data_IF_291731012472
#
_entry.id   IF_291731012472
#
_cell.length_a   1.000
_cell.length_b   1.000
_cell.length_c   1.000
_cell.angle_alpha   90.00
_cell.angle_beta   90.00
_cell.angle_gamma   90.00
#
_symmetry.space_group_name_H-M   'P 1'
#
loop_
_entity.id
_entity.type
_entity.pdbx_description
1 polymer ?
#
# COMPACT_ATOMS: atom_id res chain seq x y z
N UNK A 1 11.50 11.42 -10.08
CA UNK A 1 11.30 10.50 -11.45
C UNK A 1 11.23 9.24 -11.72
N UNK A 2 10.62 8.49 -10.82
CA UNK A 2 10.59 6.43 -10.69
C UNK A 2 9.93 6.08 -12.43
N UNK A 3 8.55 6.77 -12.25
CA UNK A 3 8.37 6.01 -12.90
C UNK A 3 8.18 6.07 -14.48
N UNK A 4 8.44 7.38 -14.39
CA UNK A 4 9.44 6.91 -16.36
C UNK A 4 10.57 6.08 -16.39
N UNK A 5 11.51 5.87 -15.62
CA UNK A 5 12.48 4.87 -15.52
C UNK A 5 12.07 3.45 -15.56
N UNK A 6 10.70 3.55 -15.16
CA UNK A 6 9.91 2.11 -15.39
C UNK A 6 9.18 1.63 -16.37
N UNK A 7 8.92 2.94 -16.94
CA UNK A 7 8.00 2.43 -18.21
C UNK A 7 9.83 2.01 -19.24
N UNK A 8 10.24 3.30 -19.52
CA UNK A 8 11.49 2.58 -20.06
C UNK A 8 11.75 1.33 -20.51
N UNK A 9 12.01 0.78 -18.92
CA UNK A 9 12.80 -0.58 -18.73
C UNK A 9 11.73 -1.40 -18.80
N UNK A 10 9.93 -1.48 -19.21
CA UNK A 10 8.78 -2.44 -19.12
C UNK A 10 9.16 -2.62 -20.93
N UNK A 11 9.13 -1.39 -21.82
CA UNK A 11 9.28 -1.43 -22.55
C UNK A 11 8.48 -0.23 -23.53
N UNK A 12 8.60 1.04 -24.14
CA UNK A 12 7.74 1.59 -24.76
C UNK A 12 7.02 1.38 -25.39
N UNK A 13 6.84 0.32 -26.30
CA UNK A 13 5.67 -0.19 -26.87
C UNK A 13 3.98 -0.47 -26.11
N UNK A 14 4.39 -0.40 -24.64
CA UNK A 14 3.56 -0.76 -23.76
C UNK A 14 3.06 0.59 -23.01
N UNK A 15 3.51 1.54 -23.43
CA UNK A 15 3.31 2.71 -23.20
C UNK A 15 1.47 3.08 -23.28
N UNK A 16 0.92 3.03 -24.46
CA UNK A 16 -0.71 2.68 -24.17
C UNK A 16 -1.37 2.45 -23.45
N UNK A 17 -0.77 1.02 -22.72
CA UNK A 17 -1.22 0.32 -21.55
C UNK A 17 -1.32 0.42 -20.38
N UNK A 18 -0.50 1.83 -20.33
CA UNK A 18 -0.34 1.94 -18.97
C UNK A 18 -1.37 3.34 -18.31
N UNK A 19 -2.08 3.29 -17.74
CA UNK A 19 -3.31 4.02 -16.53
C UNK A 19 -2.57 4.51 -15.74
N UNK A 20 -2.83 5.76 -15.30
CA UNK A 20 -2.10 6.37 -13.89
C UNK A 20 -3.28 6.51 -12.93
N UNK A 21 -3.19 6.21 -12.06
CA UNK A 21 -4.16 6.61 -11.19
C UNK A 21 -3.97 7.17 -10.22
N UNK A 22 -4.94 8.56 -9.48
CA UNK A 22 -5.08 9.54 -8.55
C UNK A 22 -5.48 9.12 -7.45
N UNK A 23 -5.74 9.86 -6.99
CA UNK A 23 -6.52 9.84 -5.70
C UNK A 23 -7.75 10.12 -5.72
N UNK A 24 -8.43 11.04 -7.05
CA UNK A 24 -9.65 11.42 -6.87
C UNK A 24 -10.18 10.00 -7.88
N UNK A 25 -9.55 9.02 -8.46
CA UNK A 25 -9.70 7.65 -8.96
C UNK A 25 -10.04 6.67 -7.64
N UNK A 26 -8.68 6.20 -7.16
CA UNK A 26 -9.30 5.44 -5.91
C UNK A 26 -10.41 6.04 -5.15
N UNK A 27 -10.40 7.35 -4.39
CA UNK A 27 -11.93 7.84 -4.09
C UNK A 27 -12.94 7.36 -4.78
N UNK A 28 -13.12 7.03 -6.04
CA UNK A 28 -14.40 6.48 -7.45
C UNK A 28 -14.22 5.12 -7.18
N UNK A 29 -13.52 4.25 -7.15
CA UNK A 29 -13.09 3.40 -7.04
C UNK A 29 -14.42 2.23 -6.12
N UNK A 30 -15.31 1.21 -6.06
CA UNK A 30 -15.91 0.60 -5.82
C UNK A 30 -15.17 0.06 -4.16
N UNK A 31 -14.12 -0.12 -3.85
CA UNK A 31 -13.55 -0.02 -2.60
C UNK A 31 -13.33 1.35 -2.09
N UNK A 32 -12.78 2.11 -2.56
CA UNK A 32 -12.55 3.49 -2.27
C UNK A 32 -13.90 4.11 -1.87
N UNK A 33 -14.91 3.87 -2.43
CA UNK A 33 -16.03 4.77 -2.10
C UNK A 33 -16.47 3.98 -0.68
N UNK A 34 -16.45 3.05 -0.14
CA UNK A 34 -16.87 1.83 0.73
C UNK A 34 -15.83 2.49 1.76
N UNK A 35 -14.64 2.48 1.82
CA UNK A 35 -13.59 2.72 2.63
C UNK A 35 -13.52 4.44 2.77
N UNK A 36 -13.62 5.24 2.41
CA UNK A 36 -13.83 6.77 2.06
C UNK A 36 -15.29 7.18 2.82
N UNK A 37 -16.17 6.22 2.65
CA UNK A 37 -17.62 6.82 2.67
C UNK A 37 -18.55 7.93 1.44
N UNK A 38 -17.66 7.91 1.17
CA UNK A 38 -17.55 8.55 0.17
C UNK A 38 -18.68 8.45 -1.44
N UNK A 39 -20.03 8.58 -0.50
CA UNK A 39 -21.45 7.71 -1.97
C UNK A 39 -22.59 7.68 -1.42
N UNK A 40 -22.44 7.31 0.28
CA UNK A 40 -23.87 7.01 0.93
C UNK A 40 -23.55 8.56 1.39
N UNK A 41 -24.70 8.83 2.14
CA UNK A 41 -25.08 9.85 3.14
C UNK A 41 -24.58 9.78 4.39
N UNK A 42 -23.58 10.41 4.57
CA UNK A 42 -22.50 9.39 6.01
C UNK A 42 -23.82 10.84 7.17
N UNK A 43 -24.52 9.23 7.72
CA UNK A 43 -25.38 9.99 8.99
C UNK A 43 -24.43 10.24 10.19
N UNK A 44 -25.07 11.41 10.92
CA UNK A 44 -24.63 11.58 12.16
C UNK A 44 -23.62 10.62 12.47
N UNK A 45 -24.62 9.18 13.10
CA UNK A 45 -24.44 8.16 13.80
C UNK A 45 -22.67 7.57 13.15
N UNK A 46 -22.62 7.55 11.64
CA UNK A 46 -21.56 7.26 11.55
C UNK A 46 -20.58 8.06 11.59
N UNK A 47 -20.52 9.20 11.50
CA UNK A 47 -19.51 10.79 11.82
C UNK A 47 -19.25 10.74 13.38
N UNK A 48 -20.19 10.01 14.72
CA UNK A 48 -20.12 9.40 15.78
C UNK A 48 -19.50 8.79 16.03
N UNK A 49 -19.73 7.77 15.06
CA UNK A 49 -18.99 6.40 15.71
C UNK A 49 -17.21 6.44 14.89
N UNK A 50 -16.93 6.95 13.78
CA UNK A 50 -15.59 7.29 13.67
C UNK A 50 -14.96 8.36 14.95
N UNK A 51 -15.59 9.11 15.27
CA UNK A 51 -15.03 10.31 16.64
C UNK A 51 -15.18 9.46 17.79
N UNK A 52 -15.85 8.56 18.05
CA UNK A 52 -15.80 7.80 19.37
C UNK A 52 -14.33 6.55 19.05
N UNK A 53 -14.56 5.72 17.92
CA UNK A 53 -13.56 4.91 17.57
C UNK A 53 -12.21 5.64 17.81
N UNK A 54 -11.71 7.21 17.11
CA UNK A 54 -10.70 7.59 17.87
C UNK A 54 -10.46 8.06 18.86
N UNK A 55 -11.08 8.62 19.96
CA UNK A 55 -11.28 8.80 20.83
C UNK A 55 -10.56 7.78 21.43
N UNK A 56 -11.15 6.71 21.34
CA UNK A 56 -11.25 5.27 22.42
C UNK A 56 -9.36 4.85 21.46
N UNK A 57 -9.01 4.46 19.94
CA UNK A 57 -7.74 4.49 20.10
C UNK A 57 -7.06 5.14 20.70
N UNK A 58 -7.05 6.89 20.86
CA UNK A 58 -5.75 7.67 21.98
C UNK A 58 -6.02 7.55 23.38
N UNK A 59 -7.09 6.98 23.76
CA UNK A 59 -7.31 7.06 24.98
C UNK A 59 -6.40 5.16 25.30
N UNK A 60 -6.40 4.26 24.70
CA UNK A 60 -6.02 2.85 24.60
C UNK A 60 -4.49 3.01 24.52
N UNK A 61 -3.92 4.16 23.55
CA UNK A 61 -2.68 4.50 23.59
C UNK A 61 -1.97 5.27 24.72
N UNK A 62 -2.89 6.07 25.35
CA UNK A 62 -2.56 6.74 26.48
C UNK A 62 -1.74 5.69 27.86
N UNK A 63 -2.90 4.76 28.16
CA UNK A 63 -3.37 3.52 29.10
C UNK A 63 -1.49 2.89 28.83
N UNK A 64 -1.67 2.19 27.06
CA UNK A 64 -0.58 1.44 26.96
C UNK A 64 0.66 2.14 27.45
N UNK A 65 0.62 3.79 27.11
CA UNK A 65 2.25 4.64 27.35
C UNK A 65 2.46 4.38 28.89
N UNK A 66 1.38 4.59 29.54
CA UNK A 66 1.34 4.46 31.00
C UNK A 66 1.95 3.30 31.30
N UNK A 67 1.48 2.33 30.97
CA UNK A 67 1.85 0.87 31.25
C UNK A 67 3.37 0.64 30.63
N UNK A 68 3.58 0.50 29.90
CA UNK A 68 4.59 0.73 29.28
C UNK A 68 5.91 1.19 30.36
N UNK A 69 5.42 2.96 30.91
CA UNK A 69 6.28 3.58 31.71
C UNK A 69 6.78 2.69 32.95
N UNK A 70 5.71 2.04 33.63
CA UNK A 70 5.37 1.12 34.85
C UNK A 70 6.58 0.30 34.73
N UNK A 71 6.40 -0.34 33.17
CA UNK A 71 7.35 -1.67 32.85
C UNK A 71 8.76 -0.87 32.88
N UNK A 72 9.12 0.70 32.47
CA UNK A 72 10.36 0.82 31.84
C UNK A 72 10.62 0.15 30.68
N UNK A 73 9.58 0.04 29.93
CA UNK A 73 9.65 -0.43 28.31
C UNK A 73 9.01 0.84 27.77
N UNK A 74 9.73 1.04 25.83
CA UNK A 74 9.34 1.77 25.56
C UNK A 74 8.04 1.02 24.44
N UNK A 75 7.38 1.42 23.97
CA UNK A 75 6.03 1.22 23.07
C UNK A 75 5.64 2.30 22.13
N UNK A 76 5.98 1.45 20.93
CA UNK A 76 5.62 2.44 19.48
C UNK A 76 4.17 1.91 19.18
N UNK A 77 2.83 2.82 19.08
CA UNK A 77 2.30 1.95 19.09
C UNK A 77 1.25 3.74 17.77
N UNK A 78 2.00 2.96 16.56
CA UNK A 78 1.25 4.01 15.48
C UNK A 78 0.63 3.54 14.73
N UNK A 79 -0.97 4.29 15.59
CA UNK A 79 -1.79 4.20 14.83
C UNK A 79 -2.53 5.50 13.92
N UNK A 80 -1.29 5.90 13.08
CA UNK A 80 -1.75 6.39 11.69
C UNK A 80 -1.40 5.46 10.85
N UNK A 81 -0.58 4.47 11.12
CA UNK A 81 -0.67 3.61 10.23
C UNK A 81 -1.52 2.62 9.26
N UNK A 82 -2.57 3.03 10.44
CA UNK A 82 -3.80 2.06 9.88
C UNK A 82 -4.79 3.05 9.07
N UNK A 83 -4.58 4.47 8.99
CA UNK A 83 -5.22 5.24 7.69
C UNK A 83 -4.39 5.73 6.74
N UNK A 84 -3.04 5.32 6.52
CA UNK A 84 -2.34 5.84 5.71
C UNK A 84 -2.41 4.12 4.87
N UNK A 85 -2.44 2.83 5.76
CA UNK A 85 -2.45 1.55 4.58
C UNK A 85 -3.78 1.37 4.49
N UNK A 86 -5.10 1.85 5.15
CA UNK A 86 -6.29 1.61 4.44
C UNK A 86 -6.27 2.51 3.37
N UNK A 87 -5.54 3.58 2.95
CA UNK A 87 -5.75 4.48 1.73
C UNK A 87 -4.60 3.37 0.89
N UNK A 88 -3.68 2.83 1.01
CA UNK A 88 -2.34 2.33 0.16
C UNK A 88 -3.64 0.98 -0.15
N UNK A 89 -4.09 0.09 0.42
CA UNK A 89 -4.73 -0.83 0.55
C UNK A 89 -6.26 -0.14 -1.17
N UNK A 90 -6.81 0.73 -0.40
CA UNK A 90 -7.66 1.37 -1.66
C UNK A 90 -7.29 1.56 -3.00
N UNK A 91 -5.91 1.95 -2.95
CA UNK A 91 -5.00 2.46 -4.21
C UNK A 91 -5.05 1.12 -4.79
N UNK A 92 -4.12 -0.02 -4.17
CA UNK A 92 -4.39 -1.30 -4.62
C UNK A 92 -5.11 -1.93 -5.04
N UNK A 93 -6.34 -1.44 -4.75
CA UNK A 93 -7.70 -2.34 -5.43
C UNK A 93 -8.33 -1.23 -6.39
N UNK A 94 -8.08 -0.02 -6.22
CA UNK A 94 -8.28 0.54 -7.53
C UNK A 94 -7.62 0.30 -8.77
N UNK A 95 -6.35 -0.04 -8.74
CA UNK A 95 -5.53 -0.43 -9.51
C UNK A 95 -6.04 -1.48 -10.57
N UNK A 96 -6.52 -2.54 -9.80
CA UNK A 96 -6.75 -4.08 -9.91
C UNK A 96 -8.24 -3.38 -11.04
N UNK A 97 -8.83 -2.88 -10.15
CA UNK A 97 -10.63 -2.59 -10.75
C UNK A 97 -10.06 -1.58 -12.38
N UNK A 98 -9.66 -0.50 -12.30
CA UNK A 98 -9.02 0.47 -13.77
C UNK A 98 -8.67 -0.17 -14.35
N UNK A 99 -7.66 -1.40 -13.94
CA UNK A 99 -7.05 -2.27 -15.16
C UNK A 99 -7.88 -3.57 -15.34
N UNK A 100 -9.11 -3.53 -15.01
CA UNK A 100 -10.14 -4.57 -15.10
C UNK A 100 -9.90 -5.99 -15.18
N UNK A 101 -8.67 -6.16 -13.93
CA UNK A 101 -8.14 -7.87 -13.79
C UNK A 101 -8.18 -8.08 -12.60
N UNK A 102 -8.66 -9.42 -11.82
CA UNK A 102 -8.42 -10.10 -11.12
C UNK A 102 -7.52 -9.30 -9.86
N UNK A 103 -7.74 -9.24 -8.59
CA UNK A 103 -6.47 -8.87 -7.65
C UNK A 103 -5.62 -9.66 -7.74
N UNK A 104 -6.14 -11.01 -7.78
CA UNK A 104 -5.01 -12.34 -7.70
C UNK A 104 -3.93 -12.39 -9.02
N UNK A 105 -3.91 -11.63 -9.78
CA UNK A 105 -3.58 -11.61 -11.15
C UNK A 105 -2.39 -10.30 -10.98
N UNK A 106 -2.50 -9.76 -10.19
CA UNK A 106 -1.89 -8.36 -9.97
C UNK A 106 -0.86 -8.71 -8.96
N UNK A 107 0.75 -7.87 -9.78
CA UNK A 107 1.56 -8.06 -8.82
C UNK A 107 2.20 -6.28 -8.31
N UNK A 108 2.45 -6.09 -6.71
CA UNK A 108 2.48 -4.87 -6.88
C UNK A 108 4.39 -4.93 -7.03
N UNK A 109 4.81 -3.28 -7.55
CA UNK A 109 6.15 -3.08 -7.77
C UNK A 109 6.34 -1.75 -6.66
N UNK A 110 6.63 -1.89 -5.23
CA UNK A 110 6.62 -1.15 -4.34
C UNK A 110 8.22 -0.76 -4.40
N UNK A 111 8.15 1.11 -4.09
CA UNK A 111 9.67 1.34 -3.48
C UNK A 111 9.95 1.52 -2.33
N UNK A 112 8.76 1.06 -1.21
CA UNK A 112 8.96 1.10 0.35
C UNK A 112 8.00 0.06 1.34
N UNK A 113 8.43 0.02 2.67
CA UNK A 113 7.60 -0.58 3.40
C UNK A 113 6.24 -0.72 3.31
N UNK A 114 5.63 0.52 3.51
CA UNK A 114 3.84 0.81 3.29
C UNK A 114 3.27 -0.14 1.96
N UNK A 115 3.59 0.17 0.92
CA UNK A 115 3.29 -0.39 -0.41
C UNK A 115 3.09 -2.49 -0.06
N UNK A 116 4.28 -2.72 0.26
CA UNK A 116 4.40 -4.08 0.75
C UNK A 116 3.46 -4.57 1.51
N UNK A 117 3.23 -3.47 2.98
CA UNK A 117 2.73 -4.27 4.11
C UNK A 117 1.06 -3.56 3.51
N UNK A 118 0.68 -3.20 2.66
CA UNK A 118 -0.56 -3.10 2.13
C UNK A 118 -1.13 -4.31 1.10
N UNK A 119 0.19 -4.31 -0.06
CA UNK A 119 0.00 -5.76 -0.43
C UNK A 119 -0.61 -6.57 0.49
N UNK A 120 0.67 -7.23 1.36
CA UNK A 120 0.27 -8.45 2.24
C UNK A 120 -1.06 -8.15 2.65
N UNK A 121 -1.88 -7.39 3.46
CA UNK A 121 -2.78 -7.26 3.88
C UNK A 121 -4.22 -7.64 3.06
N UNK A 122 -3.68 -7.98 1.69
CA UNK A 122 -4.81 -8.11 0.43
C UNK A 122 -4.29 -9.26 -0.22
N UNK A 123 -3.13 -9.86 0.22
CA UNK A 123 -2.78 -11.38 -0.55
C UNK A 123 -1.78 -10.45 -1.96
N UNK A 124 -1.79 -9.66 -2.09
CA UNK A 124 -1.44 -9.05 -3.72
C UNK A 124 -0.01 -9.66 -3.34
N UNK A 125 0.48 -10.13 -4.71
CA UNK A 125 1.93 -10.38 -4.62
C UNK A 125 3.15 -9.25 -4.68
N UNK A 126 3.79 -8.88 -3.83
CA UNK A 126 4.96 -7.68 -4.29
C UNK A 126 6.00 -7.99 -4.26
N UNK A 127 7.14 -7.40 -4.99
CA UNK A 127 8.17 -6.85 -5.36
C UNK A 127 8.77 -5.57 -5.63
N UNK A 128 9.37 -5.49 -4.30
CA UNK A 128 10.53 -4.53 -3.69
C UNK A 128 11.60 -4.08 -4.81
N UNK A 129 11.36 -2.79 -4.88
CA UNK A 129 12.62 -2.21 -5.49
C UNK A 129 13.39 -1.18 -4.92
N UNK A 130 14.70 -1.75 -4.13
CA UNK A 130 15.23 -1.03 -3.80
C UNK A 130 15.89 0.25 -4.77
N UNK A 131 16.04 1.38 -4.01
CA UNK A 131 16.57 2.92 -4.30
C UNK A 131 17.95 3.06 -3.33
N UNK A 132 18.54 4.08 -3.74
CA UNK A 132 19.46 4.32 -2.64
C UNK A 132 18.99 4.78 -1.31
N UNK A 133 17.90 5.39 -1.27
CA UNK A 133 17.00 5.69 -0.02
C UNK A 133 16.60 4.80 0.74
N UNK A 134 16.39 3.15 0.22
CA UNK A 134 15.68 2.15 0.57
C UNK A 134 16.82 0.72 0.53
N UNK A 135 18.25 0.98 0.20
CA UNK A 135 19.37 0.24 -0.15
C UNK A 135 20.08 -1.06 1.13
N UNK A 136 19.54 0.10 2.64
CA UNK A 136 19.39 -1.16 4.21
C UNK A 136 18.52 -1.17 3.79
N UNK A 137 16.96 -0.91 3.83
CA UNK A 137 15.28 -1.14 4.47
C UNK A 137 15.78 -2.80 4.18
N UNK A 138 14.97 -3.39 5.18
CA UNK A 138 14.24 -4.83 4.84
C UNK A 138 12.90 -4.66 4.68
N UNK A 139 12.03 -5.72 3.84
CA UNK A 139 10.94 -5.47 3.37
C UNK A 139 10.39 -6.89 3.74
N UNK A 140 10.26 -7.79 4.67
CA UNK A 140 9.56 -9.15 5.34
C UNK A 140 8.74 -9.34 4.07
N UNK A 141 7.57 -7.93 3.95
CA UNK A 141 6.40 -8.22 3.57
C UNK A 141 6.26 -8.72 2.27
N UNK A 142 7.27 -8.51 1.73
CA UNK A 142 7.68 -8.47 0.01
C UNK A 142 8.21 -10.08 0.17
N UNK A 143 7.41 -10.43 -1.74
CA UNK A 143 7.81 -11.88 -2.09
C UNK A 143 9.03 -11.94 -2.85
N UNK A 144 9.47 -10.69 -3.02
CA UNK A 144 11.04 -10.64 -3.61
C UNK A 144 11.57 -9.24 -3.32
N UNK A 145 13.17 -9.00 -3.38
CA UNK A 145 13.80 -7.67 -3.05
C UNK A 145 14.78 -7.57 -4.21
N UNK A 146 14.58 -6.15 -4.72
CA UNK A 146 15.46 -6.61 -6.19
C UNK A 146 16.49 -5.04 -5.97
N UNK A 147 17.47 -5.03 -6.17
CA UNK A 147 18.48 -3.58 -6.75
C UNK A 147 18.35 -2.98 -7.26
N UNK A 148 18.05 -1.70 -7.66
CA UNK A 148 18.15 -0.88 -8.23
C UNK A 148 17.10 -1.27 -9.64
N UNK A 149 16.68 -0.32 -10.54
CA UNK A 149 15.97 -0.42 -11.71
C UNK A 149 17.46 -0.55 -13.04
N UNK A 150 18.02 -1.83 -12.53
CA UNK A 150 18.98 -1.92 -13.83
C UNK A 150 18.17 -2.73 -14.86
N UNK A 151 18.32 -2.53 -16.32
CA UNK A 151 17.69 -2.64 -17.14
C UNK A 151 17.53 -4.25 -17.53
N UNK A 152 18.30 -4.82 -17.09
CA UNK A 152 18.29 -6.57 -16.93
C UNK A 152 17.89 -7.13 -15.64
N UNK A 153 17.41 -6.39 -14.47
CA UNK A 153 16.71 -6.34 -13.33
C UNK A 153 15.12 -6.95 -13.74
N UNK A 154 14.54 -5.71 -14.38
CA UNK A 154 12.97 -5.48 -14.11
C UNK A 154 12.48 -5.81 -15.85
N UNK A 155 12.60 -6.99 -16.01
CA UNK A 155 11.82 -7.12 -16.89
C UNK A 155 10.45 -8.34 -16.78
N UNK A 156 9.65 -8.88 -17.59
CA UNK A 156 8.33 -8.89 -17.60
C UNK A 156 8.64 -10.75 -16.66
N UNK A 157 9.49 -11.29 -17.45
CA UNK A 157 9.88 -12.71 -16.96
C UNK A 157 10.24 -12.76 -16.07
N UNK A 158 11.06 -12.07 -15.20
CA UNK A 158 11.45 -12.45 -14.43
C UNK A 158 10.66 -11.86 -13.28
N UNK A 159 9.68 -10.60 -13.24
CA UNK A 159 8.57 -10.32 -12.26
C UNK A 159 7.27 -11.68 -12.03
N UNK A 160 7.72 -12.51 -13.17
CA UNK A 160 6.52 -13.58 -13.29
C UNK A 160 7.13 -14.79 -12.80
N UNK A 161 8.47 -14.96 -13.05
CA UNK A 161 9.14 -16.15 -11.60
C UNK A 161 9.33 -15.79 -10.40
N UNK A 162 9.65 -14.36 -10.25
CA UNK A 162 9.23 -14.08 -8.87
C UNK A 162 7.90 -13.96 -8.15
N UNK A 163 6.64 -13.86 -8.37
CA UNK A 163 5.04 -13.83 -8.54
C UNK A 163 5.25 -14.64 -7.30
N UNK A 164 5.52 -15.75 -7.28
CA UNK A 164 5.56 -17.45 -6.53
C UNK A 164 6.48 -17.78 -5.23
N UNK A 165 7.90 -16.73 -5.45
CA UNK A 165 8.94 -17.22 -4.84
C UNK A 165 8.68 -17.31 -3.10
#
# INVERSE_FOLDING_TARGET
MIFRSIIEKLGNDRLSNIKIIGKTEVEKSLYGRLVFGKGVSTSLDEQLAKEVAKAASAEKQRIAKEVASMLKLSVDIDTSSSESLQHVVATLRAGAEYAEVPLYNCVLIAGGQFGAAGAERISMPCIVLRSSLTARAEFPSANAVMDGFGGADLTISRLQKRRWS
#
